data_IF_311150462372
#
_entry.id   IF_311150462372
#
_cell.length_a   1.000
_cell.length_b   1.000
_cell.length_c   1.000
_cell.angle_alpha   90.00
_cell.angle_beta   90.00
_cell.angle_gamma   90.00
#
_symmetry.space_group_name_H-M   'P 1'
#
loop_
_entity.id
_entity.type
_entity.pdbx_description
1 polymer ?
#
# COMPACT_ATOMS: atom_id res chain seq x y z
N UNK A 1 -6.77 0.18 7.67
CA UNK A 1 -6.88 -0.02 6.14
C UNK A 1 -7.95 -0.71 5.68
N UNK A 2 -8.54 -0.80 4.47
CA UNK A 2 -9.41 -1.97 3.85
C UNK A 2 -8.61 -3.25 3.72
N UNK A 3 -7.42 -2.75 3.82
CA UNK A 3 -6.41 -4.12 3.62
C UNK A 3 -6.20 -4.93 4.61
N UNK A 4 -6.20 -3.96 5.90
CA UNK A 4 -6.23 -5.16 7.07
C UNK A 4 -7.39 -5.64 7.46
N UNK A 5 -8.36 -4.61 7.45
CA UNK A 5 -9.72 -5.51 7.77
C UNK A 5 -9.99 -7.04 6.84
N UNK A 6 -9.58 -7.03 5.67
CA UNK A 6 -9.19 -8.20 4.25
C UNK A 6 -8.82 -9.08 5.42
N UNK A 7 -7.65 -8.44 5.15
CA UNK A 7 -6.75 -9.67 6.08
C UNK A 7 -7.23 -10.41 7.54
N UNK A 8 -7.78 -9.28 8.14
CA UNK A 8 -8.14 -9.96 9.25
C UNK A 8 -9.51 -11.12 8.98
N UNK A 9 -9.92 -10.63 8.23
CA UNK A 9 -11.26 -11.62 7.62
C UNK A 9 -10.83 -13.05 7.15
N UNK A 10 -9.41 -13.01 6.71
CA UNK A 10 -9.38 -14.25 5.90
C UNK A 10 -8.67 -15.00 6.80
N UNK A 11 -7.65 -13.93 7.99
CA UNK A 11 -7.16 -15.34 9.07
C UNK A 11 -8.38 -15.69 9.66
N UNK A 12 -9.81 -14.86 10.42
CA UNK A 12 -10.46 -15.16 11.05
C UNK A 12 -11.20 -16.71 10.26
N UNK A 13 -11.62 -16.42 9.31
CA UNK A 13 -11.94 -17.67 8.48
C UNK A 13 -11.36 -18.90 8.10
N UNK A 14 -9.61 -18.74 8.42
CA UNK A 14 -8.66 -19.85 8.37
C UNK A 14 -8.96 -20.65 9.62
N UNK A 15 -8.62 -19.97 10.65
CA UNK A 15 -9.19 -20.08 12.09
C UNK A 15 -10.69 -20.53 12.18
N UNK A 16 -11.53 -20.52 11.60
CA UNK A 16 -12.93 -21.30 11.99
C UNK A 16 -13.04 -22.41 10.87
N UNK A 17 -12.32 -22.46 10.27
CA UNK A 17 -11.81 -23.70 9.41
C UNK A 17 -11.30 -24.89 9.97
N UNK A 18 -9.86 -24.20 11.16
CA UNK A 18 -8.87 -25.25 11.81
C UNK A 18 -9.54 -25.67 13.15
N UNK A 19 -10.63 -24.97 13.86
CA UNK A 19 -11.33 -25.45 14.82
C UNK A 19 -12.62 -26.38 14.79
N UNK A 20 -13.41 -26.32 13.35
CA UNK A 20 -13.86 -27.47 12.96
C UNK A 20 -13.59 -28.77 12.75
N UNK A 21 -11.81 -28.51 11.84
CA UNK A 21 -11.65 -29.86 12.01
C UNK A 21 -10.72 -30.19 12.73
N UNK A 22 -10.48 -29.98 14.24
CA UNK A 22 -10.59 -30.31 15.55
C UNK A 22 -11.80 -31.30 15.66
N UNK A 23 -12.69 -30.20 16.20
CA UNK A 23 -13.51 -30.77 16.19
C UNK A 23 -14.14 -32.21 15.63
N UNK A 24 -14.18 -32.62 14.54
CA UNK A 24 -13.64 -33.54 13.89
C UNK A 24 -13.16 -34.83 14.20
N UNK A 25 -11.96 -34.51 14.98
CA UNK A 25 -11.39 -35.65 15.64
C UNK A 25 -12.29 -36.91 16.22
N UNK A 26 -11.73 -37.79 16.43
CA UNK A 26 -12.40 -38.91 16.72
C UNK A 26 -12.13 -38.79 18.35
N UNK A 27 -13.70 -38.91 19.13
CA UNK A 27 -14.18 -38.45 20.48
C UNK A 27 -14.11 -39.81 21.11
N UNK A 28 -13.95 -41.23 20.21
CA UNK A 28 -14.29 -42.57 20.76
C UNK A 28 -13.46 -42.98 21.62
N UNK A 29 -12.29 -42.26 21.58
CA UNK A 29 -10.84 -42.57 22.54
C UNK A 29 -11.28 -43.45 23.99
N UNK A 30 -12.01 -42.79 24.91
CA UNK A 30 -12.09 -43.25 26.21
C UNK A 30 -13.41 -44.04 25.95
N UNK A 31 -14.13 -44.40 25.11
CA UNK A 31 -14.78 -45.46 25.33
C UNK A 31 -13.74 -46.73 24.56
N UNK A 32 -12.41 -46.20 23.75
CA UNK A 32 -12.04 -48.00 23.48
C UNK A 32 -11.18 -47.63 24.61
N UNK A 33 -10.36 -47.30 25.32
CA UNK A 33 -9.69 -47.06 26.29
C UNK A 33 -10.45 -48.24 27.67
N UNK A 34 -11.61 -48.11 27.41
CA UNK A 34 -12.77 -48.23 28.85
C UNK A 34 -13.04 -50.32 28.03
N UNK A 35 -13.00 -50.21 26.80
CA UNK A 35 -13.09 -51.81 26.50
C UNK A 35 -11.88 -52.40 26.49
N UNK A 36 -10.65 -51.47 26.03
CA UNK A 36 -9.34 -52.80 26.45
C UNK A 36 -9.19 -52.96 28.01
N UNK A 37 -9.60 -51.60 28.68
CA UNK A 37 -9.34 -52.26 30.54
C UNK A 37 -10.34 -52.98 30.87
N UNK A 38 -11.67 -53.32 30.07
CA UNK A 38 -12.37 -54.27 30.01
C UNK A 38 -12.08 -55.66 29.96
N UNK A 39 -11.17 -55.55 28.80
CA UNK A 39 -11.10 -56.94 28.15
C UNK A 39 -9.26 -57.76 29.53
N UNK A 40 -8.86 -56.59 29.58
CA UNK A 40 -7.75 -56.99 30.64
C UNK A 40 -7.99 -58.14 31.67
N UNK A 41 -9.09 -56.91 32.23
CA UNK A 41 -9.67 -57.49 33.72
C UNK A 41 -10.79 -58.56 33.68
N UNK A 42 -11.54 -58.81 32.48
CA UNK A 42 -12.24 -60.26 32.50
C UNK A 42 -11.08 -61.04 31.67
N UNK A 43 -9.95 -61.02 31.16
CA UNK A 43 -8.46 -61.85 31.32
C UNK A 43 -8.18 -62.77 32.56
N UNK A 44 -7.83 -61.35 32.86
CA UNK A 44 -7.30 -61.74 34.19
C UNK A 44 -8.22 -62.33 35.47
N UNK A 45 -9.21 -62.15 35.47
CA UNK A 45 -10.06 -62.94 36.17
C UNK A 45 -10.47 -64.66 35.89
N UNK A 46 -10.47 -64.54 34.31
CA UNK A 46 -10.01 -65.82 33.68
C UNK A 46 -9.27 -66.78 34.13
N UNK A 47 -8.06 -65.94 34.23
CA UNK A 47 -6.92 -66.49 34.12
C UNK A 47 -6.78 -67.11 35.87
N UNK A 48 -7.25 -66.18 37.00
CA UNK A 48 -7.15 -66.58 37.86
C UNK A 48 -8.33 -67.73 38.24
N UNK A 49 -9.04 -67.83 37.72
CA UNK A 49 -10.12 -68.99 38.07
C UNK A 49 -9.74 -70.23 37.52
N UNK A 50 -8.68 -70.36 36.21
CA UNK A 50 -7.81 -71.58 35.67
C UNK A 50 -7.09 -71.94 36.39
N UNK A 51 -6.27 -71.03 36.69
CA UNK A 51 -5.07 -70.83 38.05
C UNK A 51 -5.51 -71.86 39.55
N UNK A 52 -6.95 -71.32 39.93
CA UNK A 52 -7.47 -72.30 40.81
C UNK A 52 -7.86 -73.27 40.85
N UNK A 53 -8.73 -73.57 39.26
CA UNK A 53 -8.59 -75.12 39.07
C UNK A 53 -7.95 -76.31 38.63
N UNK A 54 -6.46 -76.08 38.14
CA UNK A 54 -5.33 -76.11 38.00
C UNK A 54 -5.12 -76.99 38.90
N UNK A 55 -4.13 -75.79 39.95
CA UNK A 55 -3.86 -76.11 41.43
C UNK A 55 -4.66 -77.26 42.07
N UNK A 56 -5.99 -77.11 42.19
CA UNK A 56 -6.90 -78.41 42.76
C UNK A 56 -6.29 -79.57 42.34
N UNK A 57 -6.47 -80.01 40.64
CA UNK A 57 -6.52 -80.54 40.02
C UNK A 57 -5.25 -81.65 40.27
N UNK A 58 -3.94 -80.66 40.12
CA UNK A 58 -2.52 -81.50 40.38
C UNK A 58 -2.28 -81.32 41.73
N UNK A 59 -2.78 -81.24 42.87
CA UNK A 59 -2.71 -81.77 44.40
C UNK A 59 -3.46 -83.03 44.45
N UNK A 60 -4.90 -82.97 43.97
CA UNK A 60 -5.79 -84.41 44.24
C UNK A 60 -4.88 -85.79 43.71
N UNK A 61 -4.30 -85.01 42.34
CA UNK A 61 -3.30 -86.08 41.81
C UNK A 61 -2.16 -86.71 41.56
N UNK A 62 -1.17 -85.65 42.83
CA UNK A 62 -0.08 -85.86 42.76
C UNK A 62 0.58 -86.36 44.17
N UNK A 63 1.64 -87.22 44.90
CA UNK A 63 1.80 -87.43 46.15
C UNK A 63 2.46 -86.29 46.95
N UNK A 64 1.92 -85.90 48.16
CA UNK A 64 2.74 -85.56 48.96
C UNK A 64 4.00 -84.73 49.56
N UNK A 65 4.61 -85.76 48.66
CA UNK A 65 6.23 -85.65 48.75
C UNK A 65 6.29 -84.28 47.98
N UNK A 66 5.87 -84.46 46.22
CA UNK A 66 6.06 -83.45 45.23
C UNK A 66 5.02 -82.48 45.74
N UNK A 67 4.34 -82.31 46.22
CA UNK A 67 3.36 -80.90 46.42
C UNK A 67 4.20 -79.59 46.78
N UNK A 68 5.21 -79.15 47.39
CA UNK A 68 5.95 -77.92 47.21
C UNK A 68 6.13 -77.60 45.77
N UNK A 69 7.14 -78.87 44.94
CA UNK A 69 7.34 -78.31 43.66
C UNK A 69 6.62 -78.15 42.35
N UNK A 70 5.53 -78.80 43.14
CA UNK A 70 3.86 -78.38 41.99
C UNK A 70 3.60 -77.48 42.33
N UNK A 71 3.15 -76.56 43.25
CA UNK A 71 2.80 -75.53 43.75
C UNK A 71 3.60 -74.09 43.31
N UNK A 72 5.17 -74.67 43.36
CA UNK A 72 6.03 -73.23 43.17
C UNK A 72 5.70 -73.35 41.58
N UNK A 73 6.06 -74.25 41.22
CA UNK A 73 6.35 -73.89 39.28
C UNK A 73 4.53 -73.34 39.17
N UNK A 74 3.41 -74.03 39.14
CA UNK A 74 2.15 -73.28 39.33
C UNK A 74 2.07 -71.77 39.31
N UNK A 75 2.60 -71.59 40.77
CA UNK A 75 2.87 -70.08 40.97
C UNK A 75 3.28 -69.34 40.02
N UNK A 76 4.59 -70.27 40.01
CA UNK A 76 5.59 -69.30 39.16
C UNK A 76 5.02 -68.97 37.59
N UNK A 77 4.11 -69.88 37.51
CA UNK A 77 3.68 -69.72 35.82
C UNK A 77 2.26 -68.85 36.13
N UNK A 78 1.87 -68.69 36.90
CA UNK A 78 0.55 -68.03 37.43
C UNK A 78 1.06 -66.69 37.37
N UNK A 79 2.47 -66.22 37.52
CA UNK A 79 2.61 -64.94 38.00
C UNK A 79 3.13 -64.28 36.57
N UNK A 80 3.90 -65.57 35.97
CA UNK A 80 4.33 -64.98 34.13
C UNK A 80 3.16 -64.52 33.45
N UNK A 81 2.27 -65.36 33.54
CA UNK A 81 0.81 -65.50 32.67
C UNK A 81 0.48 -63.64 33.30
N UNK A 82 0.04 -63.27 34.16
CA UNK A 82 -0.66 -62.37 34.81
C UNK A 82 0.55 -60.85 34.30
N UNK A 83 1.93 -61.42 34.42
CA UNK A 83 3.24 -59.74 33.96
C UNK A 83 2.77 -59.91 32.18
N UNK A 84 2.73 -61.14 31.51
CA UNK A 84 2.54 -60.91 30.06
C UNK A 84 1.26 -60.04 29.91
N UNK A 85 -0.01 -60.50 30.35
CA UNK A 85 -1.28 -59.67 30.37
C UNK A 85 -1.12 -58.48 30.78
N UNK A 86 -0.45 -58.01 31.71
CA UNK A 86 -0.28 -56.47 31.98
C UNK A 86 0.62 -55.36 30.87
N UNK A 87 1.59 -56.59 30.53
CA UNK A 87 2.47 -55.36 29.19
C UNK A 87 1.86 -55.78 28.26
N UNK A 88 0.23 -56.38 28.03
CA UNK A 88 0.11 -56.33 26.47
C UNK A 88 -1.43 -55.35 26.71
N UNK A 89 -1.58 -55.48 27.83
CA UNK A 89 -2.58 -53.96 28.44
C UNK A 89 -1.97 -52.50 28.39
N UNK A 90 -0.91 -52.38 28.65
CA UNK A 90 -0.05 -51.37 29.00
C UNK A 90 0.28 -51.37 27.15
N UNK A 91 0.77 -51.79 26.48
CA UNK A 91 1.52 -51.85 25.41
C UNK A 91 -0.18 -50.98 24.40
N UNK A 92 -1.30 -51.87 24.31
CA UNK A 92 -2.35 -51.98 23.75
C UNK A 92 -3.09 -50.14 23.94
N UNK A 93 -2.63 -49.72 24.97
CA UNK A 93 -2.78 -48.55 26.02
C UNK A 93 -2.19 -47.80 24.95
N UNK A 94 -0.74 -47.53 24.96
CA UNK A 94 0.03 -46.82 24.78
C UNK A 94 0.45 -46.72 23.12
N UNK A 95 -0.24 -47.77 22.38
CA UNK A 95 0.27 -48.13 20.80
C UNK A 95 -1.30 -46.84 20.34
N UNK A 96 -2.56 -46.97 21.14
CA UNK A 96 -3.64 -46.02 20.90
C UNK A 96 -3.32 -44.37 21.12
N UNK A 97 -2.99 -44.33 22.42
CA UNK A 97 -2.45 -42.87 22.80
C UNK A 97 -1.19 -42.02 21.80
N UNK A 98 -0.20 -42.96 21.51
CA UNK A 98 0.88 -42.65 21.11
C UNK A 98 0.23 -41.76 19.52
N UNK A 99 -0.87 -43.29 18.60
CA UNK A 99 -1.48 -42.72 17.17
C UNK A 99 -2.48 -41.63 17.66
N UNK A 100 -2.71 -41.38 18.78
CA UNK A 100 -3.76 -40.17 18.79
C UNK A 100 -2.49 -38.95 18.83
N UNK A 101 -1.96 -38.68 19.81
CA UNK A 101 -0.57 -37.94 19.71
C UNK A 101 -0.17 -37.64 18.00
N UNK A 102 0.61 -38.57 17.65
CA UNK A 102 1.05 -38.57 16.32
C UNK A 102 0.28 -37.74 15.33
N UNK A 103 -1.38 -38.40 15.35
CA UNK A 103 -2.21 -37.68 14.48
C UNK A 103 -2.82 -36.18 14.91
N UNK A 104 -2.44 -36.24 16.49
CA UNK A 104 -2.76 -34.64 16.50
C UNK A 104 -1.65 -33.78 16.10
N UNK A 105 -0.58 -33.92 16.18
CA UNK A 105 1.15 -33.34 15.76
C UNK A 105 1.15 -33.10 14.33
N UNK A 106 0.31 -34.33 13.55
CA UNK A 106 0.34 -33.92 11.81
C UNK A 106 -0.57 -33.04 11.67
N UNK A 107 -2.23 -33.04 12.28
CA UNK A 107 -3.29 -31.81 12.42
C UNK A 107 -2.67 -30.30 12.54
N UNK A 108 -1.97 -30.36 13.84
CA UNK A 108 -1.28 -29.20 14.07
C UNK A 108 -0.22 -28.78 12.88
N UNK A 109 0.66 -29.73 12.56
CA UNK A 109 1.19 -29.23 11.44
C UNK A 109 0.99 -28.77 9.94
N UNK A 110 -0.13 -29.53 9.66
CA UNK A 110 -0.86 -28.94 8.65
C UNK A 110 -1.68 -27.90 8.81
N UNK A 111 -2.13 -27.78 9.92
CA UNK A 111 -2.70 -25.98 10.08
C UNK A 111 -1.75 -25.07 9.99
N UNK A 112 -0.06 -25.33 10.84
CA UNK A 112 0.35 -24.56 10.99
C UNK A 112 1.12 -23.78 9.24
N UNK A 113 1.27 -24.84 8.65
CA UNK A 113 1.97 -24.76 7.17
C UNK A 113 0.30 -23.72 6.31
N UNK A 114 -1.08 -24.29 6.94
CA UNK A 114 -1.74 -23.63 5.70
C UNK A 114 -1.70 -22.39 6.34
N UNK A 115 -1.72 -21.87 7.84
CA UNK A 115 -1.78 -20.54 8.37
C UNK A 115 -0.11 -19.56 8.06
N UNK A 116 1.01 -20.52 7.47
CA UNK A 116 1.81 -19.59 6.98
C UNK A 116 1.76 -19.39 5.76
N UNK A 117 1.21 -20.12 5.18
CA UNK A 117 0.84 -19.90 3.51
C UNK A 117 -0.06 -18.56 3.01
N UNK A 118 -0.73 -18.69 4.21
CA UNK A 118 -2.04 -17.40 4.14
C UNK A 118 -1.21 -16.14 4.16
N UNK A 119 -0.28 -16.05 5.76
CA UNK A 119 -0.12 -14.82 6.25
C UNK A 119 0.89 -14.53 5.22
N UNK A 120 1.99 -15.78 4.20
CA UNK A 120 2.66 -15.03 3.10
C UNK A 120 1.94 -14.58 1.67
N UNK A 121 0.60 -15.28 1.61
CA UNK A 121 0.10 -14.67 0.64
C UNK A 121 -0.82 -13.00 0.48
N UNK A 122 -1.20 -12.97 1.93
CA UNK A 122 -1.37 -11.61 2.09
C UNK A 122 -0.42 -10.79 2.80
N UNK A 123 0.47 -11.08 2.85
CA UNK A 123 1.88 -10.20 2.95
C UNK A 123 2.19 -9.78 1.64
N UNK A 124 1.97 -10.65 0.39
CA UNK A 124 2.81 -10.65 -0.78
C UNK A 124 1.50 -9.41 -2.23
N UNK A 125 0.23 -10.05 -1.21
CA UNK A 125 -0.71 -8.69 -1.93
C UNK A 125 -0.82 -7.42 -1.60
N UNK A 126 -0.53 -7.26 -0.31
CA UNK A 126 -0.15 -6.04 0.37
C UNK A 126 0.96 -5.33 -0.11
N UNK A 127 2.10 -6.00 -0.23
CA UNK A 127 3.70 -5.38 -1.30
C UNK A 127 3.01 -5.40 -2.60
N UNK A 128 2.42 -5.82 -3.61
CA UNK A 128 1.95 -5.56 -4.79
C UNK A 128 0.94 -4.16 -4.73
N UNK A 129 -0.22 -3.97 -3.64
CA UNK A 129 -1.15 -3.14 -3.75
C UNK A 129 -0.23 -1.70 -3.33
N UNK A 130 0.73 -2.08 -2.29
CA UNK A 130 1.67 -0.68 -2.24
C UNK A 130 2.83 -0.57 -3.22
N UNK A 131 2.98 -1.31 -4.10
CA UNK A 131 4.04 -0.75 -5.19
C UNK A 131 3.16 -0.16 -6.12
N UNK A 132 2.19 -0.98 -6.61
CA UNK A 132 0.93 -0.27 -7.88
C UNK A 132 0.49 1.39 -7.06
N UNK A 133 0.29 1.47 -5.85
CA UNK A 133 0.17 2.78 -5.70
C UNK A 133 1.12 3.87 -5.64
N UNK A 134 2.31 3.05 -4.94
CA UNK A 134 3.82 4.41 -5.60
C UNK A 134 4.21 4.55 -6.81
N UNK A 135 3.59 3.41 -7.82
CA UNK A 135 4.32 3.94 -9.58
C UNK A 135 3.12 4.74 -9.76
N UNK A 136 1.98 4.63 -9.40
CA UNK A 136 0.60 5.63 -9.88
C UNK A 136 1.22 7.06 -8.88
N UNK A 137 1.15 7.05 -7.78
CA UNK A 137 2.30 8.45 -7.40
C UNK A 137 3.05 9.26 -7.84
N UNK A 138 3.74 8.53 -7.99
CA UNK A 138 5.41 8.56 -9.14
C UNK A 138 4.47 8.92 -10.26
N UNK A 139 3.98 8.51 -11.18
CA UNK A 139 3.78 8.87 -12.07
C UNK A 139 2.80 10.22 -12.81
N UNK A 140 2.09 10.46 -11.36
CA UNK A 140 1.55 11.73 -11.74
C UNK A 140 1.86 12.82 -10.73
N UNK A 141 3.34 12.62 -10.14
CA UNK A 141 3.88 13.22 -9.35
C UNK A 141 4.61 13.98 -10.37
N UNK A 142 5.29 12.91 -11.21
CA UNK A 142 5.92 13.65 -12.73
C UNK A 142 5.38 14.43 -13.44
N UNK A 143 4.12 13.97 -13.48
CA UNK A 143 3.24 14.54 -14.91
C UNK A 143 3.16 16.02 -13.71
N UNK A 144 2.57 16.00 -12.99
CA UNK A 144 2.56 17.82 -12.71
C UNK A 144 3.60 18.15 -12.45
N UNK A 145 4.67 17.76 -11.89
CA UNK A 145 6.09 18.81 -11.81
C UNK A 145 6.43 19.02 -13.39
N UNK A 146 6.33 17.90 -14.75
CA UNK A 146 6.32 18.77 -15.67
C UNK A 146 5.46 19.75 -16.42
N UNK A 147 4.24 19.48 -15.88
CA UNK A 147 3.56 20.88 -16.03
C UNK A 147 3.68 22.08 -15.63
N UNK A 148 3.64 22.18 -14.06
CA UNK A 148 4.54 23.47 -13.44
C UNK A 148 5.27 23.74 -14.20
N UNK A 149 6.58 23.09 -14.29
CA UNK A 149 8.02 23.65 -15.23
C UNK A 149 7.03 24.14 -16.27
N UNK A 150 6.70 23.60 -17.22
CA UNK A 150 6.28 24.26 -18.49
C UNK A 150 5.34 25.50 -18.31
N UNK A 151 4.55 25.35 -17.26
CA UNK A 151 3.75 26.62 -17.04
C UNK A 151 5.01 27.96 -16.66
N UNK A 152 5.82 27.66 -15.52
CA UNK A 152 7.08 28.11 -14.77
C UNK A 152 7.98 29.04 -16.19
N UNK A 153 8.15 28.19 -17.35
CA UNK A 153 9.16 28.42 -18.35
C UNK A 153 8.26 29.65 -19.31
N UNK A 154 6.73 29.32 -19.63
CA UNK A 154 5.84 30.17 -20.43
C UNK A 154 5.50 31.34 -19.27
N UNK A 155 5.83 31.79 -18.00
CA UNK A 155 5.38 32.78 -17.46
C UNK A 155 7.01 33.71 -17.54
N UNK A 156 7.94 32.77 -17.24
CA UNK A 156 9.20 33.50 -17.09
C UNK A 156 9.85 33.91 -18.59
N UNK A 157 9.01 33.79 -19.77
CA UNK A 157 9.40 34.04 -21.01
C UNK A 157 8.33 35.48 -21.34
N UNK A 158 6.64 34.55 -21.21
CA UNK A 158 6.00 35.81 -21.19
C UNK A 158 6.66 37.23 -19.86
N UNK A 159 7.26 36.98 -18.55
CA UNK A 159 7.78 38.18 -18.38
C UNK A 159 8.93 38.97 -18.47
N UNK A 160 9.67 38.19 -19.60
CA UNK A 160 10.95 38.82 -20.17
C UNK A 160 10.97 39.53 -21.38
N UNK A 161 9.63 39.13 -22.33
CA UNK A 161 9.56 39.63 -23.26
C UNK A 161 8.64 41.19 -22.67
N UNK A 162 7.77 41.35 -21.60
CA UNK A 162 7.14 42.30 -21.06
C UNK A 162 8.33 43.21 -20.74
N UNK A 163 9.14 43.16 -20.06
CA UNK A 163 10.08 43.93 -19.07
C UNK A 163 11.16 44.29 -20.25
N UNK A 164 11.31 43.50 -21.53
CA UNK A 164 12.48 43.99 -22.75
C UNK A 164 11.46 45.24 -23.10
N UNK A 165 9.69 45.17 -23.44
CA UNK A 165 9.06 46.01 -24.27
C UNK A 165 8.93 47.31 -23.53
N UNK A 166 8.69 47.07 -21.92
CA UNK A 166 9.25 48.46 -21.36
C UNK A 166 10.50 49.05 -21.59
N UNK A 167 11.22 48.63 -21.28
CA UNK A 167 12.54 49.02 -21.08
C UNK A 167 13.08 49.67 -23.04
N UNK A 168 12.34 48.88 -23.65
CA UNK A 168 12.32 49.85 -25.23
C UNK A 168 11.98 50.71 -25.54
N UNK A 169 10.78 50.95 -25.03
CA UNK A 169 9.68 51.94 -24.97
C UNK A 169 10.07 52.93 -24.12
N UNK A 170 10.70 52.94 -23.06
CA UNK A 170 11.27 54.11 -21.65
C UNK A 170 12.16 54.32 -22.76
N UNK A 171 13.34 53.66 -23.71
CA UNK A 171 14.63 54.30 -24.08
C UNK A 171 13.74 55.16 -25.44
N UNK A 172 12.86 54.58 -26.12
CA UNK A 172 12.92 55.42 -26.73
C UNK A 172 11.75 56.87 -26.61
N UNK A 173 10.62 56.92 -25.37
CA UNK A 173 10.53 57.76 -25.03
C UNK A 173 11.29 59.05 -24.74
N UNK A 174 12.83 58.49 -23.98
CA UNK A 174 14.05 59.53 -24.08
C UNK A 174 14.81 59.99 -24.85
N UNK A 175 14.82 59.28 -26.19
CA UNK A 175 15.22 59.33 -27.10
C UNK A 175 14.38 60.41 -27.69
N UNK A 176 13.00 60.56 -28.33
CA UNK A 176 11.97 61.35 -28.87
C UNK A 176 12.00 62.57 -27.87
N UNK A 177 12.46 63.04 -26.52
CA UNK A 177 12.59 64.14 -25.60
C UNK A 177 13.69 64.68 -26.03
N UNK A 178 14.70 64.08 -26.11
CA UNK A 178 16.14 64.37 -26.41
C UNK A 178 16.21 64.81 -27.67
N UNK A 179 15.61 64.37 -29.23
CA UNK A 179 15.74 65.07 -30.07
C UNK A 179 14.48 66.35 -30.10
N UNK A 180 13.63 66.38 -29.62
CA UNK A 180 12.51 67.53 -29.58
C UNK A 180 12.92 68.95 -28.79
N UNK A 181 14.22 68.36 -27.54
CA UNK A 181 14.74 69.11 -27.04
C UNK A 181 16.09 69.36 -28.31
N UNK A 182 16.98 69.14 -28.49
CA UNK A 182 17.72 69.08 -29.53
C UNK A 182 17.29 70.25 -30.66
N UNK A 183 16.20 69.71 -31.20
CA UNK A 183 15.78 70.51 -32.13
C UNK A 183 15.02 71.72 -32.20
N UNK A 184 14.50 72.18 -31.05
CA UNK A 184 14.68 73.47 -30.09
C UNK A 184 15.48 74.09 -30.12
N UNK A 185 16.97 73.78 -29.20
CA UNK A 185 17.94 74.34 -29.25
C UNK A 185 18.42 74.90 -30.88
N UNK A 186 18.29 73.91 -31.65
CA UNK A 186 18.99 74.18 -33.18
C UNK A 186 18.09 75.25 -33.80
N UNK A 187 16.51 75.35 -33.36
CA UNK A 187 15.95 76.58 -34.16
C UNK A 187 16.15 77.42 -33.19
N UNK A 188 16.38 77.71 -31.98
CA UNK A 188 16.71 78.82 -31.20
C UNK A 188 18.09 79.31 -31.81
N UNK A 189 19.31 78.40 -32.29
CA UNK A 189 20.20 79.05 -32.71
C UNK A 189 20.26 79.47 -34.73
N UNK A 190 19.27 79.17 -35.29
CA UNK A 190 19.26 79.52 -36.54
C UNK A 190 18.39 81.13 -36.31
N UNK A 191 17.23 81.18 -35.44
CA UNK A 191 16.61 82.27 -35.55
C UNK A 191 17.67 83.80 -34.39
N UNK A 192 18.79 83.10 -33.74
CA UNK A 192 20.00 84.03 -33.33
C UNK A 192 20.76 84.28 -34.54
N UNK A 193 21.46 83.42 -35.38
CA UNK A 193 21.89 84.02 -36.61
C UNK A 193 20.93 84.78 -37.60
N UNK A 194 20.11 84.35 -38.07
CA UNK A 194 18.73 84.79 -38.45
C UNK A 194 18.75 86.44 -37.73
N UNK A 195 18.65 86.29 -36.55
CA UNK A 195 18.50 88.10 -36.35
C UNK A 195 19.63 88.95 -36.42
N UNK A 196 20.91 88.04 -36.24
CA UNK A 196 22.29 88.85 -36.39
C UNK A 196 22.46 88.84 -37.59
N UNK A 197 22.11 88.47 -38.87
CA UNK A 197 22.72 88.67 -39.76
C UNK A 197 21.72 89.45 -41.04
N UNK A 198 20.14 89.82 -39.74
CA UNK A 198 19.33 91.13 -40.07
C UNK A 198 19.73 92.32 -39.70
N UNK A 199 20.43 92.30 -38.39
CA UNK A 199 20.57 93.27 -37.82
C UNK A 199 22.11 93.70 -38.53
N UNK A 200 22.95 93.16 -38.64
CA UNK A 200 24.46 93.43 -39.46
C UNK A 200 23.68 94.06 -41.04
N UNK A 201 22.22 94.00 -41.32
CA UNK A 201 21.80 94.19 -42.90
C UNK A 201 21.14 95.90 -42.57
N UNK A 202 20.37 96.03 -41.36
CA UNK A 202 19.79 97.26 -40.70
C UNK A 202 20.98 98.47 -40.56
N UNK A 203 22.43 97.46 -40.34
CA UNK A 203 23.63 98.58 -40.47
C UNK A 203 23.52 98.64 -38.41
N UNK A 204 23.27 97.58 -37.58
CA UNK A 204 23.57 97.55 -36.47
C UNK A 204 24.38 96.50 -36.80
N UNK A 205 25.90 96.79 -36.63
CA UNK A 205 27.28 95.84 -36.50
C UNK A 205 27.28 95.49 -35.00
N UNK A 206 27.95 94.45 -34.67
CA UNK A 206 28.38 93.36 -32.94
C UNK A 206 29.24 94.79 -33.09
N UNK A 207 30.00 95.41 -33.44
CA UNK A 207 31.09 95.81 -32.71
C UNK A 207 30.41 97.59 -32.54
N UNK A 208 29.22 97.80 -32.58
CA UNK A 208 28.41 99.17 -32.17
C UNK A 208 27.47 98.88 -30.46
N UNK A 209 27.59 97.59 -30.51
CA UNK A 209 27.01 97.45 -29.02
C UNK A 209 28.23 96.92 -27.74
N UNK A 210 29.31 96.92 -27.67
CA UNK A 210 30.14 96.88 -26.79
C UNK A 210 29.74 98.21 -26.05
N UNK A 211 29.51 98.82 -26.20
CA UNK A 211 29.24 100.28 -25.50
C UNK A 211 27.96 99.99 -24.82
N UNK A 212 27.69 99.19 -24.38
CA UNK A 212 26.69 99.02 -23.20
C UNK A 212 27.43 98.62 -21.85
N UNK A 213 27.24 99.38 -20.42
CA UNK A 213 27.91 98.96 -19.60
C UNK A 213 27.55 97.04 -19.02
N UNK A 214 28.41 96.88 -18.59
CA UNK A 214 27.81 95.15 -17.75
C UNK A 214 27.73 95.48 -16.24
N UNK A 215 26.86 96.40 -16.13
CA UNK A 215 25.98 96.91 -14.82
C UNK A 215 24.66 95.94 -14.81
N UNK A 216 23.94 95.71 -15.69
CA UNK A 216 22.77 95.64 -15.92
C UNK A 216 22.64 94.23 -15.94
N UNK A 217 23.49 92.82 -15.60
CA UNK A 217 23.26 91.70 -15.76
C UNK A 217 23.52 91.14 -14.02
N UNK A 218 23.24 91.97 -13.06
CA UNK A 218 23.32 91.87 -11.46
C UNK A 218 22.03 91.95 -10.78
N UNK A 219 20.52 91.53 -11.90
CA UNK A 219 19.44 91.79 -11.01
C UNK A 219 19.82 89.70 -11.06
N UNK A 220 19.82 89.28 -10.09
CA UNK A 220 19.69 87.54 -10.07
C UNK A 220 18.14 87.34 -9.93
N UNK A 221 17.95 86.17 -10.92
CA UNK A 221 17.18 85.14 -11.02
C UNK A 221 18.00 83.88 -10.03
N UNK A 222 17.42 83.21 -9.38
CA UNK A 222 18.34 82.30 -8.58
C UNK A 222 18.35 81.40 -9.19
N UNK A 223 19.40 80.89 -9.64
CA UNK A 223 19.81 79.89 -10.47
C UNK A 223 19.43 78.37 -9.53
N UNK A 224 18.74 76.90 -9.44
CA UNK A 224 18.67 75.86 -8.88
C UNK A 224 19.42 75.62 -9.32
N UNK A 225 21.07 75.71 -8.04
CA UNK A 225 21.79 74.40 -7.86
C UNK A 225 21.28 73.38 -6.57
N UNK A 226 21.93 72.07 -6.82
CA UNK A 226 21.96 70.86 -6.12
C UNK A 226 22.08 71.15 -4.34
N UNK A 227 21.18 70.81 -3.66
CA UNK A 227 21.43 70.86 -2.07
C UNK A 227 21.53 69.58 -1.86
N UNK A 228 22.91 69.03 -1.97
CA UNK A 228 23.13 67.75 -0.48
C UNK A 228 22.39 68.62 0.70
N UNK A 229 21.39 67.76 1.16
CA UNK A 229 20.78 67.40 2.49
C UNK A 229 19.82 67.61 3.37
N UNK A 230 19.79 66.06 3.44
CA UNK A 230 18.45 65.70 4.45
C UNK A 230 17.85 66.80 4.86
N UNK A 231 16.25 67.10 4.80
CA UNK A 231 15.27 67.63 5.45
C UNK A 231 13.84 67.29 4.35
N UNK A 232 13.06 65.93 5.51
CA UNK A 232 11.67 65.49 4.80
C UNK A 232 10.84 67.13 4.58
N UNK A 233 9.91 66.79 2.98
CA UNK A 233 8.73 67.26 2.89
C UNK A 233 7.66 66.62 3.45
N UNK A 234 6.42 67.48 4.20
CA UNK A 234 5.81 67.18 5.09
C UNK A 234 3.93 65.90 4.52
N UNK A 235 4.86 64.85 4.31
CA UNK A 235 3.34 64.30 3.80
C UNK A 235 2.11 63.68 4.81
N UNK A 236 1.35 64.84 3.73
CA UNK A 236 -0.44 64.27 4.72
C UNK A 236 -0.55 63.27 4.94
N UNK A 237 -1.21 62.77 5.90
CA UNK A 237 -1.49 61.49 6.58
C UNK A 237 -3.06 61.63 5.46
N UNK A 238 -3.05 60.29 4.67
CA UNK A 238 -4.22 60.08 4.04
C UNK A 238 -4.99 59.57 4.83
N UNK A 239 -5.96 59.34 5.30
CA UNK A 239 -7.10 58.72 5.82
C UNK A 239 -7.80 57.37 4.86
N UNK A 240 -6.61 55.85 5.79
CA UNK A 240 -7.33 54.73 5.34
C UNK A 240 -9.07 54.54 5.80
N UNK A 241 -10.10 55.16 4.14
CA UNK A 241 -11.33 54.51 4.50
C UNK A 241 -11.11 52.63 4.72
N UNK A 242 -11.46 51.79 5.58
CA UNK A 242 -11.71 50.48 5.56
C UNK A 242 -12.73 50.35 5.40
N UNK A 243 -13.11 49.77 3.91
CA UNK A 243 -14.59 49.20 3.37
C UNK A 243 -14.18 48.00 3.31
N UNK A 244 -14.57 47.15 3.99
CA UNK A 244 -15.06 45.81 3.54
C UNK A 244 -15.36 45.20 2.18
N UNK A 245 -14.44 44.14 2.02
CA UNK A 245 -15.47 42.47 0.92
C UNK A 245 -14.44 41.91 1.75
N UNK A 246 -15.09 40.65 2.54
CA UNK A 246 -14.80 39.57 3.10
C UNK A 246 -15.75 38.79 2.32
N UNK A 247 -15.67 38.08 1.52
CA UNK A 247 -15.75 36.70 1.17
C UNK A 247 -15.62 35.99 1.84
N UNK A 248 -16.38 35.22 2.24
CA UNK A 248 -16.23 34.08 4.22
C UNK A 248 -16.00 33.07 2.55
N UNK A 249 -14.74 32.52 2.55
CA UNK A 249 -14.70 31.00 2.03
C UNK A 249 -14.49 30.23 3.34
N UNK A 250 -15.58 29.67 3.64
CA UNK A 250 -15.16 28.11 4.63
C UNK A 250 -14.21 27.43 4.17
N UNK A 251 -13.15 27.56 4.87
CA UNK A 251 -12.30 26.03 4.10
C UNK A 251 -12.53 24.94 5.40
N UNK A 252 -13.79 24.22 5.25
CA UNK A 252 -13.62 23.05 5.45
C UNK A 252 -13.23 21.83 5.21
N UNK A 253 -12.29 21.34 6.37
CA UNK A 253 -11.86 19.81 6.00
C UNK A 253 -12.61 19.12 5.58
N UNK A 254 -13.04 18.43 4.52
CA UNK A 254 -13.65 17.46 4.36
C UNK A 254 -13.12 16.60 2.94
N UNK A 255 -12.40 15.35 2.60
CA UNK A 255 -11.75 14.79 1.53
C UNK A 255 -12.98 14.50 0.77
N UNK A 256 -12.44 14.66 -0.33
CA UNK A 256 -13.44 14.44 -2.14
C UNK A 256 -13.72 12.86 -2.00
N UNK A 257 -14.88 12.62 -2.08
CA UNK A 257 -15.42 11.41 -2.49
C UNK A 257 -15.56 11.34 -3.93
N UNK A 258 -14.95 10.37 -4.51
CA UNK A 258 -15.77 10.19 -6.12
C UNK A 258 -16.72 9.88 -6.00
N UNK A 259 -17.94 10.53 -5.87
CA UNK A 259 -19.17 9.63 -7.18
C UNK A 259 -19.69 10.16 -7.61
N UNK A 260 -19.57 9.56 -9.18
CA UNK A 260 -19.90 9.19 -10.11
C UNK A 260 -20.90 9.08 -10.51
N UNK A 261 -22.27 9.71 -10.58
CA UNK A 261 -23.78 9.27 -10.84
C UNK A 261 -23.98 10.19 -12.31
N UNK A 262 -24.04 9.41 -13.10
CA UNK A 262 -24.90 9.13 -14.61
C UNK A 262 -25.49 8.38 -15.13
N UNK A 263 -26.94 8.78 -15.32
CA UNK A 263 -27.90 8.39 -15.79
C UNK A 263 -28.15 8.29 -17.04
N UNK A 264 -28.41 7.40 -18.16
CA UNK A 264 -28.51 7.66 -19.57
C UNK A 264 -29.02 6.30 -19.98
N UNK A 265 -30.22 5.59 -19.95
CA UNK A 265 -30.48 4.76 -21.32
C UNK A 265 -29.91 4.72 -22.29
N UNK A 266 -29.61 3.68 -23.25
CA UNK A 266 -29.82 4.15 -24.49
C UNK A 266 -29.07 2.50 -25.44
N UNK A 267 -29.72 1.44 -25.33
CA UNK A 267 -29.74 0.26 -25.82
C UNK A 267 -29.37 0.52 -27.26
N UNK A 268 -28.07 -0.27 -28.11
CA UNK A 268 -28.15 -0.95 -29.65
C UNK A 268 -27.31 -1.98 -29.21
N UNK A 269 -27.46 -3.26 -29.60
CA UNK A 269 -26.89 -4.55 -30.40
C UNK A 269 -26.13 -4.22 -31.87
N UNK A 270 -24.86 -4.28 -31.93
CA UNK A 270 -24.90 -5.05 -33.31
C UNK A 270 -23.43 -5.85 -32.90
N UNK A 271 -23.46 -7.09 -33.61
CA UNK A 271 -22.34 -8.04 -33.42
C UNK A 271 -20.81 -7.36 -34.49
N UNK A 272 -19.73 -7.65 -34.30
CA UNK A 272 -19.19 -8.96 -35.01
C UNK A 272 -18.37 -9.88 -34.05
N UNK A 273 -17.81 -10.71 -34.86
CA UNK A 273 -17.02 -11.96 -34.29
C UNK A 273 -15.67 -12.06 -34.69
N UNK A 274 -14.91 -12.38 -33.81
CA UNK A 274 -13.41 -13.03 -34.03
C UNK A 274 -13.11 -14.18 -32.96
N UNK A 275 -12.79 -15.21 -33.59
CA UNK A 275 -12.91 -16.54 -32.81
C UNK A 275 -11.38 -16.52 -32.77
N UNK A 276 -10.75 -16.96 -31.52
CA UNK A 276 -9.80 -17.56 -30.79
C UNK A 276 -9.24 -18.57 -30.37
N UNK A 277 -8.93 -19.93 -31.41
CA UNK A 277 -9.05 -21.18 -30.81
C UNK A 277 -7.77 -21.00 -29.55
N UNK A 278 -7.81 -22.67 -28.66
CA UNK A 278 -6.66 -23.26 -28.27
C UNK A 278 -6.40 -22.83 -26.40
N UNK A 279 -7.18 -23.87 -25.80
CA UNK A 279 -7.27 -24.66 -24.46
C UNK A 279 -7.33 -26.64 -24.97
N UNK A 280 -6.16 -26.54 -24.96
CA UNK A 280 -6.39 -27.81 -24.00
C UNK A 280 -6.35 -28.12 -22.23
N UNK A 281 -7.18 -29.07 -22.63
CA UNK A 281 -7.56 -29.53 -21.50
C UNK A 281 -8.45 -30.82 -21.18
N UNK A 282 -7.97 -31.65 -20.21
CA UNK A 282 -8.46 -33.12 -19.54
C UNK A 282 -9.36 -32.17 -19.00
N UNK A 283 -10.59 -32.97 -18.95
CA UNK A 283 -11.13 -33.92 -17.52
C UNK A 283 -12.03 -34.91 -17.68
N UNK A 284 -12.34 -36.15 -17.12
CA UNK A 284 -13.37 -37.14 -17.57
C UNK A 284 -14.07 -36.88 -15.92
N UNK A 285 -15.37 -37.28 -16.88
CA UNK A 285 -16.54 -37.40 -15.65
C UNK A 285 -17.33 -38.73 -16.62
N UNK A 286 -17.25 -40.04 -15.98
CA UNK A 286 -18.19 -41.64 -15.26
C UNK A 286 -19.99 -40.77 -15.83
N UNK A 287 -19.92 -42.39 -16.78
CA UNK A 287 -20.64 -43.27 -15.95
C UNK A 287 -21.76 -43.50 -17.44
N UNK A 288 -22.62 -44.81 -17.79
CA UNK A 288 -23.31 -45.75 -17.40
C UNK A 288 -22.06 -47.49 -18.63
N UNK A 289 -22.20 -47.85 -18.19
CA UNK A 289 -23.55 -49.48 -17.37
C UNK A 289 -24.39 -50.18 -17.99
N UNK A 290 -23.00 -51.53 -17.96
CA UNK A 290 -23.91 -52.52 -18.59
C UNK A 290 -23.13 -53.70 -18.27
N UNK A 291 -23.23 -54.46 -17.13
CA UNK A 291 -23.66 -56.17 -17.82
C UNK A 291 -22.29 -56.70 -18.62
N UNK A 292 -22.58 -58.12 -17.26
CA UNK A 292 -21.84 -59.29 -17.78
C UNK A 292 -20.49 -60.29 -17.13
N UNK A 293 -21.58 -61.28 -16.25
CA UNK A 293 -21.05 -62.65 -16.00
C UNK A 293 -20.02 -62.61 -16.03
N UNK A 294 -19.46 -63.57 -14.50
CA UNK A 294 -18.61 -64.75 -14.13
C UNK A 294 -18.08 -65.36 -14.91
N UNK A 295 -16.57 -65.74 -15.05
CA UNK A 295 -16.10 -66.98 -14.75
C UNK A 295 -14.84 -67.11 -13.96
N UNK A 296 -14.85 -68.66 -13.51
CA UNK A 296 -13.50 -69.16 -12.59
C UNK A 296 -12.14 -69.58 -13.31
N UNK A 297 -11.27 -69.98 -12.45
CA UNK A 297 -10.12 -70.62 -12.92
C UNK A 297 -8.59 -70.05 -13.20
N UNK A 298 -7.57 -70.47 -12.53
CA UNK A 298 -7.36 -71.19 -11.54
C UNK A 298 -5.67 -71.07 -12.18
N UNK A 299 -4.69 -71.49 -10.99
CA UNK A 299 -3.42 -72.09 -11.49
C UNK A 299 -2.71 -71.09 -12.26
N UNK A 300 -0.95 -70.81 -12.17
CA UNK A 300 0.04 -71.67 -11.38
C UNK A 300 1.52 -71.03 -11.29
N UNK A 301 1.97 -71.29 -10.20
CA UNK A 301 3.46 -71.78 -10.18
C UNK A 301 4.61 -70.95 -11.45
N UNK A 302 5.39 -70.46 -11.26
CA UNK A 302 6.50 -70.38 -11.28
C UNK A 302 7.55 -69.10 -10.86
#
# INVERSE_FOLDING_TARGET
TNQMEYNKRREQELRQKHTVEVRQQPKSLKSKELLIKRQFQETCKIQTRQYKALRNHLLENTPKSDHKTVLKRIKDEQTRKLAILAEQYDHSINDMLSTQAVSKLRLDETQEAEYQVLRMQLQQELELLNAYQSKIKIHTDAQHEREVKELEQRVSIRRALLEQRIEEELLFVQTERSERIRALLENQAHEIEAFDTESMRLGFSNMALTGIPAEAFNQGYPTPSPSSGSGGWPSRPVPRSGSHWSHSVQNSVAAPSWRSQNNSSGSFARADSVATHCALGRDSEMNKGSRGHSISSSSSSS
#
